data_IF_171164197746
#
_entry.id   IF_171164197746
#
_cell.length_a   1.000
_cell.length_b   1.000
_cell.length_c   1.000
_cell.angle_alpha   90.00
_cell.angle_beta   90.00
_cell.angle_gamma   90.00
#
_symmetry.space_group_name_H-M   'P 1'
#
loop_
_entity.id
_entity.type
_entity.pdbx_description
1 polymer ?
#
# COMPACT_ATOMS: atom_id res chain seq x y z
N UNK A 1 23.10 11.82 -8.86
CA UNK A 1 24.47 11.53 -7.90
C UNK A 1 23.77 10.86 -7.02
N UNK A 2 23.62 9.72 -6.38
CA UNK A 2 22.32 9.04 -5.77
C UNK A 2 23.59 9.60 -4.29
N UNK A 3 23.29 10.19 -3.23
CA UNK A 3 24.39 10.34 -1.99
C UNK A 3 24.41 9.17 -1.10
N UNK A 4 25.52 8.82 -1.02
CA UNK A 4 25.97 7.75 -0.64
C UNK A 4 25.26 7.25 0.93
N UNK A 5 24.44 7.84 1.27
CA UNK A 5 23.90 7.21 2.74
C UNK A 5 22.24 6.73 2.40
N UNK A 6 21.49 7.15 1.46
CA UNK A 6 20.06 6.12 1.42
C UNK A 6 20.37 5.01 0.46
N UNK A 7 20.08 3.91 1.01
CA UNK A 7 20.07 2.29 0.70
C UNK A 7 18.61 2.12 0.50
N UNK A 8 17.94 1.51 -0.46
CA UNK A 8 16.41 1.57 -0.58
C UNK A 8 16.55 0.04 -0.24
N UNK A 9 16.14 -1.07 0.96
CA UNK A 9 15.91 -2.52 0.80
C UNK A 9 14.26 -2.78 0.57
N UNK A 10 14.27 -3.53 -0.80
CA UNK A 10 13.21 -3.83 -1.13
C UNK A 10 12.28 -5.03 -0.39
N UNK A 11 13.02 -5.78 0.91
CA UNK A 11 12.49 -6.57 1.71
C UNK A 11 11.80 -5.84 2.78
N UNK A 12 12.44 -4.75 3.27
CA UNK A 12 11.73 -3.50 4.27
C UNK A 12 10.38 -2.94 3.48
N UNK A 13 10.49 -2.31 2.29
CA UNK A 13 9.14 -2.30 1.64
C UNK A 13 8.34 -3.26 1.36
N UNK A 14 8.36 -4.62 0.92
CA UNK A 14 7.42 -5.20 1.08
C UNK A 14 6.74 -5.19 2.09
N UNK A 15 7.71 -6.08 3.45
CA UNK A 15 6.99 -5.84 4.92
C UNK A 15 6.01 -4.31 5.15
N UNK A 16 6.53 -3.01 5.09
CA UNK A 16 5.98 -2.05 5.07
C UNK A 16 4.40 -1.78 4.38
N UNK A 17 4.41 -2.73 3.19
CA UNK A 17 2.99 -2.81 2.04
C UNK A 17 2.25 -3.64 3.13
N UNK A 18 2.89 -4.75 3.32
CA UNK A 18 2.20 -5.55 3.84
C UNK A 18 1.57 -5.07 5.39
N UNK A 19 2.10 -4.19 6.16
CA UNK A 19 1.62 -3.42 7.59
C UNK A 19 0.48 -2.60 6.62
N UNK A 20 0.71 -1.73 6.04
CA UNK A 20 -0.19 -0.86 5.65
C UNK A 20 -1.83 -1.32 5.12
N UNK A 21 -1.18 -2.75 4.05
CA UNK A 21 -2.25 -3.33 3.74
C UNK A 21 -3.22 -3.71 5.23
N UNK A 22 -2.65 -4.31 6.24
CA UNK A 22 -3.58 -4.49 7.29
C UNK A 22 -3.92 -3.59 8.30
N UNK A 23 -3.14 -2.74 8.07
CA UNK A 23 -4.10 -1.92 8.41
C UNK A 23 -5.00 -1.07 7.87
N UNK A 24 -5.25 -0.75 6.70
CA UNK A 24 -6.16 -0.51 5.71
C UNK A 24 -7.26 -1.65 5.80
N UNK A 25 -6.91 -2.85 5.89
CA UNK A 25 -8.21 -3.27 6.53
C UNK A 25 -8.97 -3.66 7.84
N UNK A 26 -7.84 -3.70 9.07
CA UNK A 26 -8.52 -3.12 10.32
C UNK A 26 -9.19 -1.71 10.14
N UNK A 27 -9.17 -0.72 9.54
CA UNK A 27 -9.93 0.82 9.32
C UNK A 27 -10.87 0.67 8.41
N UNK A 28 -11.13 -0.58 7.68
CA UNK A 28 -12.24 -0.79 7.21
C UNK A 28 -13.30 -1.18 7.57
N UNK A 29 -12.69 -2.31 8.33
CA UNK A 29 -13.59 -3.13 9.21
C UNK A 29 -14.23 -2.58 10.44
N UNK A 30 -13.36 -1.39 10.91
CA UNK A 30 -13.72 -0.73 12.14
C UNK A 30 -14.75 0.12 11.79
N UNK A 31 -15.23 0.36 10.58
CA UNK A 31 -16.56 1.10 9.60
C UNK A 31 -17.79 0.13 10.40
N UNK A 32 -18.44 1.07 11.10
CA UNK A 32 -19.67 0.35 11.67
C UNK A 32 -21.08 -0.17 10.46
N UNK A 33 -21.17 -1.09 10.86
CA UNK A 33 -22.26 -1.94 9.44
C UNK A 33 -23.34 -1.15 9.65
N UNK A 34 -23.86 0.17 9.26
CA UNK A 34 -25.21 0.64 9.57
C UNK A 34 -26.22 -0.10 9.50
N UNK A 35 -25.98 -1.09 8.50
CA UNK A 35 -27.53 -1.84 8.45
C UNK A 35 -28.41 -2.17 9.31
N UNK A 36 -27.71 -1.88 10.39
CA UNK A 36 -28.13 -3.04 12.17
C UNK A 36 -29.16 -1.49 13.21
N UNK A 37 -28.85 -0.58 12.88
CA UNK A 37 -29.43 0.75 12.99
C UNK A 37 -30.65 1.21 12.85
N UNK A 38 -31.86 0.20 12.37
CA UNK A 38 -33.84 0.86 11.88
C UNK A 38 -33.84 1.36 12.41
N UNK A 39 -34.48 2.72 12.00
CA UNK A 39 -35.03 4.11 12.62
C UNK A 39 -36.52 3.65 13.03
N UNK A 40 -37.06 2.74 12.39
CA UNK A 40 -38.28 1.77 12.42
C UNK A 40 -38.70 1.64 14.18
N UNK A 41 -36.98 0.65 14.63
CA UNK A 41 -37.40 0.37 16.09
C UNK A 41 -37.60 1.93 17.03
N UNK A 42 -37.54 2.92 16.79
CA UNK A 42 -37.59 3.98 17.69
C UNK A 42 -38.66 5.71 17.74
N UNK A 43 -39.06 5.31 16.07
CA UNK A 43 -40.10 5.74 16.02
C UNK A 43 -39.92 7.23 15.70
N UNK A 44 -40.82 8.31 15.81
CA UNK A 44 -40.45 9.57 16.03
C UNK A 44 -38.96 10.20 16.98
N UNK A 45 -38.71 9.59 17.87
CA UNK A 45 -37.88 10.30 18.56
C UNK A 45 -36.15 9.23 18.16
N UNK A 46 -36.60 7.89 17.30
CA UNK A 46 -36.01 7.22 17.00
C UNK A 46 -35.17 8.08 15.54
N UNK A 47 -36.22 9.20 14.78
CA UNK A 47 -36.06 9.89 13.32
C UNK A 47 -35.34 11.25 13.66
N UNK A 48 -35.50 11.98 14.80
CA UNK A 48 -35.10 12.81 15.21
C UNK A 48 -33.40 12.80 15.90
N UNK A 49 -33.09 10.92 16.73
CA UNK A 49 -31.98 11.06 17.00
C UNK A 49 -30.95 10.34 16.12
N UNK A 50 -31.72 9.28 14.82
CA UNK A 50 -31.13 9.04 13.66
C UNK A 50 -30.50 10.19 12.78
N UNK A 51 -31.53 10.95 12.68
CA UNK A 51 -31.02 12.61 11.99
C UNK A 51 -30.05 13.25 12.63
N UNK A 52 -29.78 13.38 13.76
CA UNK A 52 -28.83 14.26 14.61
C UNK A 52 -27.91 13.88 14.41
N UNK A 53 -27.35 12.10 14.77
CA UNK A 53 -26.62 11.02 14.99
C UNK A 53 -26.05 10.69 13.53
N UNK A 54 -26.63 10.68 13.02
CA UNK A 54 -26.23 9.75 11.67
C UNK A 54 -25.36 10.63 10.69
N UNK A 55 -25.84 12.03 10.42
CA UNK A 55 -25.50 13.28 9.69
C UNK A 55 -23.71 13.21 10.01
N UNK A 56 -23.12 13.25 11.64
CA UNK A 56 -21.82 13.21 11.27
C UNK A 56 -21.41 11.96 11.12
N UNK A 57 -21.88 11.00 12.06
CA UNK A 57 -21.09 9.90 11.84
C UNK A 57 -21.14 9.39 10.28
N UNK A 58 -21.74 8.98 9.69
CA UNK A 58 -21.73 8.67 8.15
C UNK A 58 -21.14 9.87 7.48
N UNK A 59 -20.57 11.58 8.15
CA UNK A 59 -19.30 11.74 7.26
C UNK A 59 -18.21 11.30 8.05
N UNK A 60 -18.16 10.94 9.00
CA UNK A 60 -17.05 10.21 9.68
C UNK A 60 -16.85 9.02 9.50
N UNK A 61 -17.58 7.78 8.52
CA UNK A 61 -17.35 6.75 7.92
C UNK A 61 -16.96 6.90 6.59
N UNK A 62 -17.56 7.70 5.99
CA UNK A 62 -16.99 7.87 4.86
C UNK A 62 -15.22 8.60 4.56
N UNK A 63 -15.06 9.36 5.86
CA UNK A 63 -13.96 9.49 5.47
C UNK A 63 -12.76 8.70 6.37
N UNK A 64 -13.47 8.14 7.07
CA UNK A 64 -12.61 5.99 7.69
C UNK A 64 -12.41 5.38 6.18
N UNK A 65 -13.33 5.27 5.20
CA UNK A 65 -13.19 4.56 4.15
C UNK A 65 -12.48 5.30 3.48
N UNK A 66 -12.30 6.76 3.35
CA UNK A 66 -11.61 6.97 2.08
C UNK A 66 -10.26 7.05 2.56
N UNK A 67 -9.70 7.31 3.96
CA UNK A 67 -9.13 6.84 4.64
C UNK A 67 -8.32 5.44 4.11
N UNK A 68 -8.70 4.42 4.57
CA UNK A 68 -8.67 3.25 4.47
C UNK A 68 -8.19 2.68 2.50
N UNK A 69 -9.04 3.34 1.97
CA UNK A 69 -8.58 3.39 0.30
C UNK A 69 -6.98 3.77 0.39
N UNK A 70 -6.50 5.50 0.89
CA UNK A 70 -5.58 6.19 0.46
C UNK A 70 -4.57 5.17 1.25
N UNK A 71 -4.93 4.01 2.39
CA UNK A 71 -3.50 3.25 3.30
C UNK A 71 -3.98 2.33 2.10
N UNK A 72 -4.58 1.51 1.39
CA UNK A 72 -4.37 0.63 0.27
C UNK A 72 -3.56 1.45 -1.03
N UNK A 73 -3.77 2.30 -1.91
CA UNK A 73 -3.00 3.07 -2.77
C UNK A 73 -1.70 2.92 -2.23
N UNK A 74 -1.43 3.50 -0.98
CA UNK A 74 0.40 3.48 -0.53
C UNK A 74 0.67 2.03 -0.29
N UNK A 75 0.03 1.26 0.02
CA UNK A 75 0.84 -0.16 0.20
C UNK A 75 0.68 -0.84 -1.02
N UNK A 76 -0.12 -0.18 -1.69
CA UNK A 76 0.17 -1.11 -3.52
C UNK A 76 1.64 -0.20 -4.14
N UNK A 77 1.63 1.46 -3.62
CA UNK A 77 2.63 1.81 -4.46
C UNK A 77 4.23 1.55 -3.86
N UNK A 78 3.93 0.72 -2.46
CA UNK A 78 5.05 0.21 -1.72
C UNK A 78 5.42 -0.81 -2.36
N UNK A 79 4.53 -1.61 -2.78
CA UNK A 79 4.85 -3.17 -3.50
C UNK A 79 4.82 -3.22 -4.70
N UNK A 80 4.54 -2.28 -5.29
CA UNK A 80 5.02 -1.80 -7.05
C UNK A 80 6.65 -1.31 -6.87
N UNK A 81 6.90 -0.60 -5.92
CA UNK A 81 8.55 0.40 -5.61
C UNK A 81 9.63 -1.29 -5.30
N UNK A 82 8.96 -1.91 -4.21
CA UNK A 82 9.88 -3.15 -4.20
C UNK A 82 9.79 -4.06 -5.35
N UNK A 83 8.90 -4.04 -6.09
CA UNK A 83 8.92 -5.20 -7.35
C UNK A 83 9.66 -4.37 -8.34
N UNK A 84 9.98 -3.38 -8.59
CA UNK A 84 10.73 -2.31 -9.49
C UNK A 84 12.08 -2.42 -8.71
N UNK A 85 12.36 -2.27 -7.77
CA UNK A 85 13.82 -2.50 -7.17
C UNK A 85 14.64 -3.89 -7.31
N UNK A 86 13.56 -5.06 -7.47
CA UNK A 86 14.00 -6.26 -7.20
C UNK A 86 14.51 -6.77 -8.25
N UNK A 87 13.68 -6.05 -9.58
CA UNK A 87 14.05 -5.90 -11.11
C UNK A 87 14.89 -5.58 -11.44
N UNK A 88 15.45 -4.01 -11.05
CA UNK A 88 16.67 -3.45 -11.33
C UNK A 88 17.58 -4.53 -10.44
N UNK A 89 17.75 -4.95 -9.65
CA UNK A 89 19.07 -5.97 -8.87
C UNK A 89 19.18 -6.81 -9.66
N UNK A 90 18.33 -7.39 -10.49
CA UNK A 90 18.22 -8.65 -11.17
C UNK A 90 18.61 -8.57 -12.54
N UNK A 91 18.37 -7.17 -13.13
CA UNK A 91 18.77 -6.77 -14.38
C UNK A 91 20.53 -6.28 -13.84
N UNK A 92 21.16 -6.00 -13.01
CA UNK A 92 22.22 -5.61 -12.54
C UNK A 92 23.33 -6.55 -12.71
N UNK A 93 22.32 -7.96 -11.68
CA UNK A 93 23.28 -9.32 -11.68
C UNK A 93 23.45 -9.62 -12.71
N UNK A 94 22.71 -9.79 -13.61
CA UNK A 94 22.90 -10.52 -15.15
C UNK A 94 23.77 -9.84 -16.36
N UNK A 95 23.76 -8.16 -15.90
CA UNK A 95 25.09 -7.43 -16.53
C UNK A 95 25.87 -7.78 -15.84
N UNK A 96 26.29 -7.88 -15.13
CA UNK A 96 27.46 -8.11 -14.19
C UNK A 96 27.99 -8.74 -14.43
N UNK A 97 27.03 -10.24 -14.63
CA UNK A 97 27.46 -11.94 -14.95
C UNK A 97 28.01 -11.73 -16.31
N UNK A 98 27.49 -11.12 -17.10
CA UNK A 98 27.31 -11.03 -18.31
C UNK A 98 28.93 -10.29 -18.84
N UNK A 99 29.58 -9.32 -17.65
CA UNK A 99 30.97 -8.62 -17.96
C UNK A 99 31.91 -9.43 -17.59
N UNK A 100 31.86 -10.89 -16.57
CA UNK A 100 32.68 -11.39 -15.84
C UNK A 100 32.55 -12.80 -17.18
N UNK A 101 31.55 -12.77 -17.81
CA UNK A 101 31.47 -14.31 -19.21
C UNK A 101 32.39 -13.88 -19.82
N UNK A 102 32.66 -12.55 -20.61
CA UNK A 102 33.44 -12.46 -21.65
C UNK A 102 35.11 -11.92 -21.79
N UNK A 103 35.86 -12.74 -21.41
CA UNK A 103 37.53 -12.72 -21.47
C UNK A 103 37.69 -12.91 -23.49
N UNK A 104 37.95 -11.27 -23.10
CA UNK A 104 38.60 -10.75 -24.33
C UNK A 104 39.19 -11.71 -25.36
N UNK A 105 38.23 -11.34 -26.50
CA UNK A 105 39.15 -12.12 -27.56
C UNK A 105 40.05 -12.32 -27.72
N UNK A 106 41.13 -13.35 -27.50
CA UNK A 106 42.78 -13.42 -27.87
C UNK A 106 42.89 -12.73 -29.34
N UNK A 107 43.50 -11.83 -29.46
CA UNK A 107 44.10 -11.17 -30.84
C UNK A 107 44.72 -12.11 -31.26
N UNK A 108 45.06 -13.70 -31.44
CA UNK A 108 46.13 -14.25 -31.85
C UNK A 108 46.51 -13.28 -33.36
N UNK A 109 47.73 -13.30 -32.79
CA UNK A 109 48.39 -12.57 -34.10
C UNK A 109 48.10 -13.12 -35.06
N UNK A 110 48.66 -12.12 -36.38
CA UNK A 110 49.36 -11.86 -37.52
C UNK A 110 50.03 -11.13 -37.98
#
# INVERSE_FOLDING_TARGET
>A
MTDTGFSVDPTRLSDHSRRVSALAEATAAAVPRWTDLSPDAYGVLGTVLTGALLAPTTIGARQVARGAEALATVAGDLAGSAASYRTFDAGLAAEVCAVDVDPSPARSGS
#
